data_IF_460485378066
#
_entry.id   IF_460485378066
#
_cell.length_a   1.000
_cell.length_b   1.000
_cell.length_c   1.000
_cell.angle_alpha   90.00
_cell.angle_beta   90.00
_cell.angle_gamma   90.00
#
_symmetry.space_group_name_H-M   'P 1'
#
loop_
_entity.id
_entity.type
_entity.pdbx_description
1 polymer ?
#
# COMPACT_ATOMS: atom_id res chain seq x y z
N UNK A 1 -3.83 13.89 6.62
CA UNK A 1 -3.54 12.05 6.57
C UNK A 1 -2.54 11.78 5.24
N UNK A 2 -1.43 11.45 6.00
CA UNK A 2 -0.30 10.79 4.40
C UNK A 2 -0.91 8.95 4.50
N UNK A 3 -0.90 8.92 3.11
CA UNK A 3 -1.08 7.42 2.80
C UNK A 3 0.07 7.23 3.12
N UNK A 4 0.13 5.46 4.13
CA UNK A 4 1.08 5.21 4.16
C UNK A 4 1.29 3.92 3.12
N UNK A 5 0.42 3.87 2.35
CA UNK A 5 0.74 2.85 1.31
C UNK A 5 0.57 3.71 -0.24
N UNK A 6 1.40 2.77 -1.26
CA UNK A 6 1.40 3.97 -2.75
C UNK A 6 1.15 2.58 -3.36
N UNK A 7 1.10 2.94 -4.79
CA UNK A 7 1.44 2.09 -5.78
C UNK A 7 2.84 2.75 -6.55
N UNK A 8 3.32 1.85 -7.10
CA UNK A 8 4.61 1.88 -8.28
C UNK A 8 4.48 0.75 -8.92
N UNK A 9 4.58 1.72 -10.37
CA UNK A 9 5.04 1.08 -11.39
C UNK A 9 6.70 0.61 -11.43
N UNK A 10 6.57 -0.91 -12.04
CA UNK A 10 7.84 -1.57 -12.27
C UNK A 10 8.25 -2.05 -13.20
N UNK A 11 9.22 -2.35 -13.86
CA UNK A 11 9.32 -3.22 -15.12
C UNK A 11 10.22 -4.45 -15.01
N UNK A 12 9.32 -5.36 -15.28
CA UNK A 12 10.15 -6.89 -15.39
C UNK A 12 11.25 -6.71 -16.28
N UNK A 13 12.60 -6.58 -15.95
CA UNK A 13 14.28 -6.76 -16.58
C UNK A 13 13.72 -7.81 -17.90
N UNK A 14 13.21 -9.22 -17.31
CA UNK A 14 13.36 -10.56 -18.06
C UNK A 14 12.16 -9.99 -19.37
N UNK A 15 10.96 -9.28 -19.58
CA UNK A 15 9.98 -9.57 -20.25
C UNK A 15 9.65 -8.48 -20.41
N UNK A 16 10.28 -7.57 -19.99
CA UNK A 16 9.87 -5.72 -20.32
C UNK A 16 8.30 -5.65 -19.71
N UNK A 17 7.84 -6.70 -19.03
CA UNK A 17 5.88 -6.53 -18.19
C UNK A 17 6.23 -5.06 -17.47
N UNK A 18 5.28 -4.49 -17.45
CA UNK A 18 5.04 -3.80 -16.50
C UNK A 18 4.33 -4.26 -15.85
N UNK A 19 4.83 -4.68 -14.07
CA UNK A 19 3.80 -4.52 -13.06
C UNK A 19 3.89 -3.76 -11.99
N UNK A 20 2.67 -3.49 -11.13
CA UNK A 20 1.80 -2.57 -10.40
C UNK A 20 2.36 -3.14 -8.92
N UNK A 21 3.15 -2.11 -8.06
CA UNK A 21 3.56 -3.32 -6.77
C UNK A 21 2.74 -2.17 -5.68
N UNK A 22 2.70 -2.86 -4.25
CA UNK A 22 2.34 -1.97 -3.34
C UNK A 22 2.84 -1.79 -2.31
N UNK A 23 3.40 -0.61 -1.84
CA UNK A 23 4.96 -0.30 -1.30
C UNK A 23 4.53 0.28 0.11
N UNK A 24 4.96 -0.11 1.50
CA UNK A 24 4.81 0.26 2.74
C UNK A 24 5.88 1.86 2.56
N UNK A 25 5.53 3.17 3.13
CA UNK A 25 6.02 3.64 2.81
C UNK A 25 7.04 4.07 3.94
N UNK A 26 6.91 3.67 5.14
CA UNK A 26 7.18 4.07 6.72
C UNK A 26 7.77 2.71 6.91
N UNK A 27 7.92 1.35 6.99
CA UNK A 27 8.76 0.59 7.62
C UNK A 27 9.76 0.17 6.30
N UNK A 28 10.25 0.72 5.31
CA UNK A 28 11.10 0.70 4.02
C UNK A 28 10.79 -0.61 3.93
N UNK A 29 9.67 -0.96 3.29
CA UNK A 29 9.21 -2.94 3.16
C UNK A 29 9.04 -3.43 1.61
N UNK A 30 10.11 -4.20 1.62
CA UNK A 30 10.52 -4.82 0.30
C UNK A 30 8.74 -4.20 -0.28
N UNK A 31 9.29 -4.02 -1.85
CA UNK A 31 7.81 -3.27 -2.55
C UNK A 31 6.85 -4.49 -3.21
N UNK A 32 6.76 -5.70 -2.62
CA UNK A 32 6.22 -7.16 -3.33
C UNK A 32 5.12 -7.49 -1.84
N UNK A 33 5.25 -7.12 -0.71
CA UNK A 33 4.79 -7.31 0.53
C UNK A 33 3.38 -7.52 0.55
N UNK A 34 2.90 -6.36 -0.71
CA UNK A 34 1.21 -6.73 -0.66
C UNK A 34 1.00 -7.02 -1.78
N UNK A 35 2.42 -8.15 -2.31
CA UNK A 35 1.84 -8.12 -3.94
C UNK A 35 2.31 -7.40 -5.02
N UNK A 36 2.28 -8.16 -6.11
CA UNK A 36 2.92 -7.84 -7.41
C UNK A 36 1.47 -7.61 -8.43
N UNK A 37 0.87 -6.68 -9.35
CA UNK A 37 -0.21 -6.90 -9.99
C UNK A 37 0.22 -6.62 -11.55
N UNK A 38 -0.45 -6.80 -12.32
CA UNK A 38 -0.42 -7.11 -13.95
C UNK A 38 -1.46 -5.55 -14.21
N UNK A 39 -2.70 -5.53 -13.33
CA UNK A 39 -3.30 -4.19 -13.54
C UNK A 39 -3.14 -3.15 -12.26
N UNK A 40 -2.82 -1.89 -12.92
CA UNK A 40 -3.34 -0.73 -12.12
C UNK A 40 -4.44 -0.80 -11.14
N UNK A 41 -5.27 -1.08 -11.87
CA UNK A 41 -6.96 -0.83 -11.10
C UNK A 41 -7.06 -2.02 -9.89
N UNK A 42 -5.92 -3.26 -9.61
CA UNK A 42 -6.17 -4.17 -8.79
C UNK A 42 -5.27 -3.43 -7.62
N UNK A 43 -4.20 -2.96 -7.91
CA UNK A 43 -3.18 -2.54 -6.93
C UNK A 43 -3.59 -1.36 -6.09
N UNK A 44 -4.37 -0.58 -6.99
CA UNK A 44 -5.32 0.67 -6.50
C UNK A 44 -6.17 0.64 -5.76
N UNK A 45 -6.69 -0.93 -5.78
CA UNK A 45 -7.85 -1.04 -4.97
C UNK A 45 -7.41 -1.35 -3.91
N UNK A 46 -6.03 -2.68 -3.73
CA UNK A 46 -5.56 -2.76 -2.63
C UNK A 46 -4.67 -1.68 -2.01
N UNK A 47 -4.04 -1.19 -2.58
CA UNK A 47 -3.91 0.21 -1.71
C UNK A 47 -5.05 1.25 -1.40
N UNK A 48 -6.00 1.27 -1.81
CA UNK A 48 -7.03 2.67 -1.15
C UNK A 48 -7.33 1.41 0.21
N UNK A 49 -7.82 0.00 0.05
CA UNK A 49 -7.71 -0.52 1.16
C UNK A 49 -6.88 -0.67 2.53
N UNK A 50 -5.44 -1.20 2.38
CA UNK A 50 -4.73 -0.39 3.52
C UNK A 50 -4.81 0.89 4.20
N UNK A 51 -4.79 2.05 3.14
CA UNK A 51 -4.96 3.05 3.22
C UNK A 51 -6.16 3.34 4.07
N UNK A 52 -7.09 2.49 3.73
CA UNK A 52 -8.51 2.95 4.74
C UNK A 52 -8.38 2.27 5.92
N UNK A 53 -7.66 0.69 6.06
CA UNK A 53 -7.61 0.27 7.21
C UNK A 53 -6.85 1.07 8.64
N UNK A 54 -5.25 1.55 7.79
CA UNK A 54 -4.34 2.54 8.73
C UNK A 54 -5.24 3.61 9.02
N UNK A 55 -5.93 4.08 8.37
CA UNK A 55 -6.96 5.25 9.11
C UNK A 55 -7.73 4.96 10.30
N UNK A 56 -8.34 3.98 10.01
CA UNK A 56 -9.57 3.27 10.84
C UNK A 56 -8.16 2.99 12.30
N UNK A 57 -7.39 2.07 11.62
CA UNK A 57 -6.31 1.99 12.93
C UNK A 57 -6.08 2.95 14.05
N UNK A 58 -5.92 4.13 13.16
CA UNK A 58 -4.59 5.45 13.55
C UNK A 58 -6.12 6.23 14.26
N UNK A 59 -7.59 5.90 13.79
CA UNK A 59 -8.85 6.13 14.55
C UNK A 59 -9.08 5.73 16.17
N UNK A 60 -9.23 4.24 16.05
CA UNK A 60 -9.26 3.84 16.86
C UNK A 60 -8.16 3.72 18.38
N UNK A 61 -6.51 4.50 17.96
CA UNK A 61 -6.01 4.92 18.98
C UNK A 61 -6.52 6.07 19.51
N UNK A 62 -6.98 6.73 19.07
CA UNK A 62 -7.07 8.24 19.41
C UNK A 62 -8.22 8.47 20.19
N UNK A 63 -8.98 7.35 20.95
CA UNK A 63 -10.25 7.66 21.06
C UNK A 63 -10.50 6.84 22.15
N UNK A 64 -9.24 5.98 22.62
CA UNK A 64 -9.13 5.29 24.33
C UNK A 64 -7.83 5.84 25.02
N UNK A 65 -7.91 7.22 25.50
CA UNK A 65 -7.27 7.69 26.97
C UNK A 65 -8.07 8.87 27.11
N UNK A 66 -8.58 8.52 28.05
CA UNK A 66 -9.41 9.57 28.89
C UNK A 66 -9.54 8.89 30.06
N UNK A 67 -8.90 8.45 31.17
CA UNK A 67 -9.17 8.06 32.49
C UNK A 67 -8.14 9.00 33.32
#
# INVERSE_FOLDING_TARGET
MHARFRVIETTTLDDGSKRYRVVDLVEGGSASKHGVFKVRAEADAVCSLLNAEHLRQNGVVRTSLSI
#
